data_IF_922090827537
#
_entry.id   IF_922090827537
#
_cell.length_a   1.000
_cell.length_b   1.000
_cell.length_c   1.000
_cell.angle_alpha   90.00
_cell.angle_beta   90.00
_cell.angle_gamma   90.00
#
_symmetry.space_group_name_H-M   'P 1'
#
loop_
_entity.id
_entity.type
_entity.pdbx_description
1 polymer ?
#
# COMPACT_ATOMS: atom_id res chain seq x y z
N UNK A 1 -45.42 -21.72 -2.31
CA UNK A 1 -44.15 -22.59 -2.38
C UNK A 1 -43.10 -21.36 -2.51
N UNK A 2 -41.92 -21.05 -2.05
CA UNK A 2 -41.01 -20.65 -2.21
C UNK A 2 -39.65 -20.70 -2.73
N UNK A 3 -38.98 -19.54 -3.46
CA UNK A 3 -37.96 -19.57 -3.43
C UNK A 3 -36.94 -18.26 -3.32
N UNK A 4 -36.60 -18.39 -1.72
CA UNK A 4 -35.36 -17.00 -1.54
C UNK A 4 -34.48 -17.40 -1.92
N UNK A 5 -33.40 -16.88 -2.92
CA UNK A 5 -32.70 -16.70 -2.98
C UNK A 5 -31.63 -15.97 -2.07
N UNK A 6 -30.61 -17.19 -1.56
CA UNK A 6 -29.46 -17.17 -0.81
C UNK A 6 -28.93 -16.62 -1.06
N UNK A 7 -28.38 -15.01 -0.68
CA UNK A 7 -26.77 -14.18 -0.94
C UNK A 7 -26.42 -15.16 -0.09
N UNK A 8 -25.05 -16.29 0.03
CA UNK A 8 -24.01 -16.67 0.40
C UNK A 8 -23.19 -15.61 0.79
N UNK A 9 -22.56 -15.26 2.08
CA UNK A 9 -21.45 -14.49 2.25
C UNK A 9 -20.23 -14.51 1.82
N UNK A 10 -19.64 -13.32 1.22
CA UNK A 10 -18.07 -13.35 0.58
C UNK A 10 -17.59 -14.18 1.57
N UNK A 11 -16.82 -14.94 1.65
CA UNK A 11 -15.60 -15.40 1.97
C UNK A 11 -14.60 -14.14 2.07
N UNK A 12 -14.48 -13.75 3.21
CA UNK A 12 -13.41 -13.18 4.02
C UNK A 12 -12.00 -13.63 3.88
N UNK A 13 -11.40 -13.14 2.99
CA UNK A 13 -10.15 -13.96 2.83
C UNK A 13 -9.10 -13.26 4.06
N UNK A 14 -9.38 -13.95 4.75
CA UNK A 14 -8.34 -13.57 6.37
C UNK A 14 -6.69 -13.83 5.78
N UNK A 15 -6.42 -12.47 5.66
CA UNK A 15 -4.61 -12.41 4.75
C UNK A 15 -3.83 -13.40 6.29
N UNK A 16 -3.21 -14.55 5.35
CA UNK A 16 -2.62 -14.86 5.77
C UNK A 16 -1.30 -14.08 6.43
N UNK A 17 -1.05 -13.55 7.69
CA UNK A 17 -0.06 -13.14 8.19
C UNK A 17 1.24 -14.00 7.70
N UNK A 18 2.46 -12.92 7.68
CA UNK A 18 3.56 -13.74 7.89
C UNK A 18 4.63 -13.80 9.19
N UNK A 19 5.01 -15.07 9.16
CA UNK A 19 5.70 -15.69 10.02
C UNK A 19 7.42 -14.85 10.04
N UNK A 20 7.67 -13.99 8.92
CA UNK A 20 8.90 -13.77 8.18
C UNK A 20 8.90 -12.37 8.74
N UNK A 21 10.16 -11.40 9.25
CA UNK A 21 10.46 -10.14 9.17
C UNK A 21 10.67 -9.38 8.15
N UNK A 22 10.02 -7.87 7.79
CA UNK A 22 10.40 -7.17 6.96
C UNK A 22 11.59 -7.63 5.96
N UNK A 23 13.18 -7.98 6.40
CA UNK A 23 13.77 -8.67 5.80
C UNK A 23 13.55 -9.05 4.45
N UNK A 24 12.85 -10.07 5.26
CA UNK A 24 12.53 -11.55 4.28
C UNK A 24 10.90 -10.94 3.17
N UNK A 25 10.25 -10.70 4.01
CA UNK A 25 9.05 -9.74 3.20
C UNK A 25 9.45 -9.03 1.93
N UNK A 26 10.51 -7.86 2.25
CA UNK A 26 11.41 -7.09 1.35
C UNK A 26 11.80 -8.05 -0.54
N UNK A 27 12.72 -9.81 0.45
CA UNK A 27 13.39 -9.93 -0.22
C UNK A 27 12.40 -11.45 -1.32
N UNK A 28 11.10 -11.66 -0.79
CA UNK A 28 10.20 -11.78 -1.19
C UNK A 28 9.28 -11.43 -2.55
N UNK A 29 8.96 -10.06 -1.96
CA UNK A 29 8.68 -8.94 -3.19
C UNK A 29 10.12 -8.53 -4.19
N UNK A 30 10.83 -8.74 -3.47
CA UNK A 30 12.27 -8.76 -5.31
C UNK A 30 12.12 -10.03 -5.58
N UNK A 31 11.94 -11.47 -5.30
CA UNK A 31 12.04 -12.39 -6.21
C UNK A 31 11.01 -12.40 -6.83
N UNK A 32 9.64 -11.80 -6.39
CA UNK A 32 8.31 -11.89 -7.24
C UNK A 32 8.53 -11.01 -8.44
N UNK A 33 8.68 -9.56 -8.04
CA UNK A 33 8.78 -9.04 -9.16
C UNK A 33 9.75 -9.04 -10.02
N UNK A 34 10.90 -9.15 -9.77
CA UNK A 34 12.16 -9.77 -10.75
C UNK A 34 11.62 -10.93 -11.88
N UNK A 35 10.41 -11.53 -11.09
CA UNK A 35 10.24 -13.13 -11.82
C UNK A 35 8.81 -12.36 -12.92
N UNK A 36 8.13 -11.39 -12.40
CA UNK A 36 6.71 -11.10 -13.37
C UNK A 36 7.32 -9.60 -14.42
N UNK A 37 8.60 -9.51 -13.98
CA UNK A 37 9.42 -8.12 -14.94
C UNK A 37 9.00 -9.26 -16.54
N UNK A 38 9.52 -9.78 -16.88
CA UNK A 38 9.37 -10.30 -18.16
C UNK A 38 7.62 -10.07 -18.88
N UNK A 39 6.81 -10.76 -18.36
CA UNK A 39 5.31 -10.12 -18.58
C UNK A 39 5.10 -9.31 -18.50
N UNK A 40 5.54 -8.36 -17.60
CA UNK A 40 5.27 -6.92 -17.95
C UNK A 40 6.16 -6.13 -19.49
N UNK A 41 7.03 -6.49 -19.40
CA UNK A 41 8.09 -6.00 -20.24
C UNK A 41 7.12 -6.80 -21.75
N UNK A 42 6.59 -7.89 -22.20
CA UNK A 42 5.92 -7.98 -23.01
C UNK A 42 4.35 -7.26 -23.81
N UNK A 43 3.75 -7.21 -22.46
CA UNK A 43 2.91 -6.82 -22.14
C UNK A 43 2.71 -4.96 -22.40
N UNK A 44 3.68 -4.10 -21.60
CA UNK A 44 3.39 -2.50 -21.41
C UNK A 44 5.03 -1.85 -22.09
N UNK A 45 6.05 -2.88 -22.79
CA UNK A 45 7.15 -2.53 -23.44
C UNK A 45 8.08 -2.32 -22.54
N UNK A 46 9.29 -1.39 -22.94
CA UNK A 46 10.44 -0.82 -22.47
C UNK A 46 9.99 0.30 -21.31
N UNK A 47 8.48 0.82 -20.97
CA UNK A 47 8.34 1.83 -19.91
C UNK A 47 7.90 0.79 -18.85
N UNK A 48 7.55 -0.43 -19.01
CA UNK A 48 6.59 -1.68 -17.73
C UNK A 48 8.21 -2.25 -17.25
N UNK A 49 9.00 -2.37 -18.15
CA UNK A 49 10.10 -2.95 -17.52
C UNK A 49 11.26 -2.29 -17.07
N UNK A 50 11.19 -0.64 -17.35
CA UNK A 50 12.42 0.22 -16.47
C UNK A 50 11.23 0.71 -15.20
N UNK A 51 10.04 0.73 -14.98
CA UNK A 51 9.09 0.60 -13.28
C UNK A 51 9.74 -0.23 -12.67
N UNK A 52 9.06 -1.51 -13.49
CA UNK A 52 10.05 -2.64 -12.44
C UNK A 52 10.98 -2.77 -12.41
N UNK A 53 11.80 -2.44 -13.10
CA UNK A 53 13.52 -2.30 -12.55
C UNK A 53 13.45 -1.12 -11.36
N UNK A 54 12.98 -0.26 -11.47
CA UNK A 54 13.04 1.07 -10.49
C UNK A 54 12.27 0.38 -9.13
N UNK A 55 11.10 -0.57 -8.82
CA UNK A 55 10.65 -0.88 -7.70
C UNK A 55 11.73 -1.52 -7.15
N UNK A 56 11.96 -2.87 -8.07
CA UNK A 56 13.23 -4.15 -7.62
C UNK A 56 14.34 -2.89 -7.01
N UNK A 57 14.96 -2.08 -7.36
CA UNK A 57 15.84 -0.95 -7.01
C UNK A 57 15.38 -0.37 -5.57
N UNK A 58 14.20 0.05 -5.42
CA UNK A 58 13.63 0.74 -4.66
C UNK A 58 13.80 -0.10 -3.04
N UNK A 59 13.74 -1.29 -3.53
CA UNK A 59 13.06 -2.73 -2.23
C UNK A 59 14.33 -3.06 -1.92
N UNK A 60 15.69 -3.47 -2.85
CA UNK A 60 16.63 -3.17 -2.60
C UNK A 60 17.72 -2.77 -1.61
N UNK A 61 16.97 -1.04 -1.89
CA UNK A 61 17.76 -0.11 -1.03
C UNK A 61 17.36 0.06 0.11
N UNK A 62 16.04 -0.73 0.34
CA UNK A 62 15.55 -0.89 1.54
C UNK A 62 16.00 -1.81 2.78
N UNK A 63 16.35 -2.40 2.36
CA UNK A 63 17.01 -4.49 2.78
C UNK A 63 17.87 -3.60 4.33
N UNK A 64 18.67 -2.66 3.80
CA UNK A 64 20.03 -2.53 5.39
C UNK A 64 18.71 -2.07 6.48
N UNK A 65 17.83 -0.62 6.15
CA UNK A 65 17.13 -0.27 6.89
C UNK A 65 16.28 -1.61 7.59
N UNK A 66 15.58 -2.09 6.53
CA UNK A 66 14.52 -3.90 6.93
C UNK A 66 15.20 -4.71 8.00
N UNK A 67 16.78 -4.90 7.77
CA UNK A 67 17.77 -5.49 8.46
C UNK A 67 17.83 -4.83 10.53
N UNK A 68 17.79 -3.58 10.49
CA UNK A 68 18.14 -2.44 11.54
C UNK A 68 16.59 -2.95 12.39
N UNK A 69 15.38 -2.87 11.54
CA UNK A 69 14.08 -2.47 11.79
C UNK A 69 13.53 -4.11 12.73
N UNK A 70 14.47 -5.25 11.52
CA UNK A 70 14.10 -6.63 12.12
C UNK A 70 14.71 -7.00 13.55
N UNK A 71 16.27 -6.36 13.41
CA UNK A 71 17.21 -6.34 14.87
C UNK A 71 16.49 -6.07 16.09
N UNK A 72 15.80 -4.75 15.98
CA UNK A 72 15.42 -4.31 16.98
C UNK A 72 13.92 -4.63 17.02
N UNK A 73 13.13 -5.10 16.33
CA UNK A 73 12.05 -5.86 16.81
C UNK A 73 11.85 -6.82 17.65
N UNK A 74 13.16 -7.64 17.16
CA UNK A 74 13.83 -9.06 18.06
C UNK A 74 14.41 -9.09 19.50
N UNK A 75 14.26 -7.43 19.85
CA UNK A 75 14.14 -7.35 21.22
C UNK A 75 13.27 -7.21 22.26
N UNK A 76 11.50 -7.41 21.34
CA UNK A 76 10.49 -6.64 21.91
C UNK A 76 9.89 -8.52 22.08
N UNK A 77 9.16 -8.61 23.36
CA UNK A 77 8.56 -10.33 23.63
C UNK A 77 6.95 -10.12 22.50
N UNK A 78 6.82 -9.12 21.64
CA UNK A 78 5.60 -9.31 21.06
C UNK A 78 5.85 -8.92 19.39
N UNK A 79 5.75 -9.52 18.58
CA UNK A 79 5.85 -9.38 16.96
C UNK A 79 5.67 -7.93 15.97
N UNK A 80 5.81 -7.37 16.82
CA UNK A 80 5.42 -5.63 16.32
C UNK A 80 5.64 -5.76 14.35
N UNK A 81 6.86 -6.18 14.36
CA UNK A 81 6.61 -6.73 12.56
C UNK A 81 6.21 -7.51 12.28
N UNK A 82 6.18 -8.65 12.61
CA UNK A 82 5.80 -9.89 11.71
C UNK A 82 4.68 -9.58 11.43
N UNK A 83 3.60 -9.78 13.00
CA UNK A 83 2.27 -9.74 12.37
C UNK A 83 1.88 -8.63 11.62
N UNK A 84 2.40 -7.34 11.59
CA UNK A 84 1.99 -6.64 10.46
C UNK A 84 2.04 -7.04 9.28
N UNK A 85 3.33 -8.20 8.35
CA UNK A 85 3.18 -8.02 7.22
C UNK A 85 2.33 -8.92 6.86
N UNK A 86 1.90 -9.04 5.54
CA UNK A 86 1.01 -9.98 4.75
C UNK A 86 1.74 -10.55 3.93
N UNK A 87 1.40 -12.09 3.97
CA UNK A 87 2.57 -12.67 2.80
C UNK A 87 2.12 -12.68 1.41
N UNK A 88 3.29 -12.40 1.10
CA UNK A 88 3.70 -11.91 -0.48
C UNK A 88 3.21 -13.04 -1.20
N UNK A 89 2.84 -14.35 -1.01
CA UNK A 89 2.49 -15.36 -1.43
C UNK A 89 0.76 -15.32 -1.84
N UNK A 90 0.29 -14.31 -1.15
CA UNK A 90 -1.29 -13.84 -1.36
C UNK A 90 -1.37 -12.63 -2.09
N UNK A 91 -0.07 -12.13 -2.91
CA UNK A 91 0.12 -10.99 -3.54
C UNK A 91 -0.61 -11.68 -5.11
N UNK A 92 -1.52 -11.46 -6.03
CA UNK A 92 -2.14 -11.37 -7.27
C UNK A 92 -1.66 -12.21 -8.31
N UNK A 93 -1.54 -13.22 -9.02
CA UNK A 93 -0.50 -13.58 -10.03
C UNK A 93 -0.33 -12.60 -11.16
N UNK A 94 0.59 -13.04 -11.37
CA UNK A 94 1.53 -11.69 -12.50
C UNK A 94 0.17 -11.37 -13.95
N UNK A 95 -0.15 -12.49 -14.63
CA UNK A 95 -0.66 -12.49 -15.54
C UNK A 95 -2.20 -11.52 -15.25
N UNK A 96 -2.59 -11.41 -14.41
CA UNK A 96 -3.65 -11.07 -13.69
C UNK A 96 -4.32 -9.77 -14.52
N UNK A 97 -5.41 -9.40 -15.72
CA UNK A 97 -5.24 -7.74 -15.73
C UNK A 97 -6.08 -7.41 -14.91
N UNK A 98 -5.31 -5.73 -14.93
CA UNK A 98 -6.09 -5.08 -13.65
C UNK A 98 -7.66 -4.57 -14.51
N UNK A 99 -8.86 -4.77 -13.48
CA UNK A 99 -10.03 -4.17 -13.70
C UNK A 99 -9.63 -2.81 -14.12
N UNK A 100 -10.62 -2.18 -14.85
CA UNK A 100 -10.63 -0.62 -14.95
C UNK A 100 -11.61 -0.11 -13.52
N UNK A 101 -10.82 0.98 -13.32
CA UNK A 101 -11.20 1.59 -12.30
C UNK A 101 -12.67 2.76 -12.71
N UNK A 102 -13.78 1.63 -12.28
CA UNK A 102 -15.00 2.62 -12.71
C UNK A 102 -15.39 3.77 -11.65
N UNK A 103 -15.09 4.43 -12.83
CA UNK A 103 -16.26 5.69 -12.36
C UNK A 103 -17.48 5.34 -11.59
N UNK A 104 -17.69 5.53 -10.53
CA UNK A 104 -19.13 5.81 -9.80
C UNK A 104 -19.40 6.79 -10.28
N UNK A 105 -20.13 7.07 -11.35
CA UNK A 105 -21.24 8.38 -11.82
C UNK A 105 -21.02 8.74 -13.24
N UNK A 106 -21.07 7.84 -14.05
CA UNK A 106 -21.35 7.54 -15.44
C UNK A 106 -22.90 7.63 -15.21
N UNK A 107 -23.70 8.15 -14.97
CA UNK A 107 -25.09 8.28 -15.61
C UNK A 107 -24.13 9.39 -16.97
N UNK A 108 -24.71 8.78 -18.38
CA UNK A 108 -24.44 9.04 -19.46
C UNK A 108 -24.02 10.54 -19.41
N UNK A 109 -22.60 11.21 -19.30
CA UNK A 109 -22.45 12.13 -19.64
C UNK A 109 -21.06 12.22 -20.95
N UNK A 110 -21.38 11.72 -22.21
CA UNK A 110 -20.58 11.99 -23.57
C UNK A 110 -20.29 13.87 -22.89
N UNK A 111 -19.39 13.76 -22.99
CA UNK A 111 -18.45 15.40 -22.51
C UNK A 111 -16.95 15.12 -22.65
N UNK A 112 -16.27 16.33 -23.64
CA UNK A 112 -14.90 16.04 -23.62
C UNK A 112 -14.02 15.50 -22.75
N UNK A 113 -13.29 15.02 -22.41
CA UNK A 113 -11.83 15.01 -21.57
C UNK A 113 -11.84 15.74 -20.49
N UNK A 114 -12.49 16.75 -19.71
CA UNK A 114 -11.92 17.71 -18.98
C UNK A 114 -10.19 17.28 -18.74
N UNK A 115 -9.28 17.68 -19.20
CA UNK A 115 -7.97 18.28 -18.53
C UNK A 115 -7.58 18.81 -17.14
N UNK A 116 -7.39 17.22 -16.59
CA UNK A 116 -7.19 17.50 -14.70
C UNK A 116 -6.32 19.02 -14.50
N UNK A 117 -7.09 19.90 -13.91
CA UNK A 117 -6.49 21.25 -13.45
C UNK A 117 -5.09 21.05 -12.79
N UNK A 118 -3.69 22.02 -12.81
CA UNK A 118 -2.50 21.70 -12.22
C UNK A 118 -3.21 21.82 -10.88
N UNK A 119 -3.70 22.30 -10.00
CA UNK A 119 -4.05 22.62 -8.56
C UNK A 119 -3.96 21.47 -7.77
N UNK A 120 -4.12 20.32 -8.38
CA UNK A 120 -4.16 18.98 -7.01
C UNK A 120 -3.03 18.54 -6.52
N UNK A 121 -1.52 19.85 -6.96
CA UNK A 121 -0.68 19.20 -6.36
C UNK A 121 -0.43 19.95 -4.89
N UNK A 122 -1.15 20.86 -4.53
CA UNK A 122 -0.25 21.66 -3.19
C UNK A 122 -0.91 21.52 -2.28
N UNK A 123 -2.04 21.10 -2.01
CA UNK A 123 -3.07 20.43 -1.07
C UNK A 123 -2.75 19.18 -0.55
N UNK A 124 -1.94 18.52 -1.45
CA UNK A 124 -1.73 16.55 -1.05
C UNK A 124 -0.19 16.53 -0.38
N UNK A 125 0.84 17.48 -0.38
CA UNK A 125 1.73 17.52 0.31
C UNK A 125 1.38 17.91 2.14
N UNK A 126 0.40 18.88 2.22
CA UNK A 126 -0.04 19.28 3.38
C UNK A 126 -0.89 18.31 4.36
N UNK A 127 -1.63 17.20 3.31
CA UNK A 127 -1.76 16.07 4.71
C UNK A 127 -1.23 14.89 5.09
N UNK A 128 -0.01 14.74 4.09
CA UNK A 128 0.96 13.75 4.91
C UNK A 128 1.57 14.50 5.98
N UNK A 129 2.26 16.02 5.76
CA UNK A 129 2.88 16.71 6.79
C UNK A 129 2.26 16.91 7.93
N UNK A 130 0.85 17.25 8.09
CA UNK A 130 0.10 17.20 9.05
C UNK A 130 0.47 15.46 10.07
N UNK A 131 0.42 14.38 9.24
CA UNK A 131 0.27 13.45 10.07
C UNK A 131 1.52 12.91 9.88
N UNK A 132 2.85 13.54 9.66
CA UNK A 132 3.94 13.22 9.97
C UNK A 132 4.11 14.07 11.63
N UNK A 133 3.90 15.17 11.09
CA UNK A 133 3.92 16.50 12.51
C UNK A 133 2.64 15.98 13.42
N UNK A 134 1.69 15.37 13.22
CA UNK A 134 0.82 14.79 14.55
C UNK A 134 1.75 13.07 15.24
N UNK A 135 2.59 12.73 14.18
CA UNK A 135 3.20 11.48 14.80
C UNK A 135 5.03 12.29 15.79
N UNK A 136 5.60 12.89 15.34
CA UNK A 136 6.44 14.00 15.84
C UNK A 136 6.14 14.85 16.94
N UNK A 137 4.61 15.22 17.41
CA UNK A 137 4.22 16.20 18.16
C UNK A 137 3.73 14.98 19.38
N UNK A 138 4.21 13.37 19.28
CA UNK A 138 4.01 12.53 19.83
C UNK A 138 2.37 12.08 19.95
N UNK A 139 1.27 12.55 18.76
CA UNK A 139 -0.22 11.99 19.22
C UNK A 139 -0.07 10.56 19.48
N UNK A 140 -1.08 10.55 20.28
CA UNK A 140 -1.55 8.70 19.85
C UNK A 140 -2.10 7.74 18.57
N UNK A 141 -0.92 7.03 18.48
CA UNK A 141 -0.84 6.36 17.48
C UNK A 141 -2.36 5.96 16.45
N UNK A 142 -3.40 5.23 17.59
CA UNK A 142 -4.84 5.59 17.25
C UNK A 142 -5.51 6.65 16.48
N UNK A 143 -5.58 8.20 16.90
CA UNK A 143 -5.35 9.39 15.79
C UNK A 143 -4.92 9.47 14.77
N UNK A 144 -3.62 9.01 14.23
CA UNK A 144 -3.02 8.72 13.34
C UNK A 144 -3.22 7.49 12.66
N UNK A 145 -4.29 6.30 13.09
CA UNK A 145 -5.09 5.37 12.32
C UNK A 145 -5.85 6.03 11.70
N UNK A 146 -6.49 6.70 12.73
CA UNK A 146 -8.12 7.68 11.64
C UNK A 146 -8.17 8.77 11.22
N UNK A 147 -6.49 9.00 10.56
CA UNK A 147 -5.88 10.06 10.25
C UNK A 147 -5.89 9.63 8.70
N UNK A 148 -5.14 8.33 8.82
CA UNK A 148 -4.59 7.50 7.99
C UNK A 148 -5.70 6.34 6.74
N UNK A 149 -7.03 6.20 7.67
CA UNK A 149 -8.32 6.17 7.08
C UNK A 149 -9.05 7.13 6.40
N UNK A 150 -9.09 8.17 6.58
CA UNK A 150 -9.63 8.90 6.26
C UNK A 150 -8.84 9.42 5.06
N UNK A 151 -7.44 9.41 4.95
CA UNK A 151 -6.10 9.78 3.45
C UNK A 151 -6.34 8.86 2.59
N UNK A 152 -7.09 7.36 3.28
CA UNK A 152 -6.84 6.56 2.45
C UNK A 152 -8.03 6.49 1.36
N UNK A 153 -9.25 7.04 2.03
CA UNK A 153 -10.12 7.03 1.29
C UNK A 153 -10.42 8.18 0.25
N UNK A 154 -9.59 9.22 0.53
CA UNK A 154 -9.16 10.66 -0.03
C UNK A 154 -8.63 9.76 -1.66
N UNK A 155 -7.47 8.73 -1.44
CA UNK A 155 -6.78 8.49 -2.75
C UNK A 155 -7.51 7.43 -3.30
N UNK A 156 -8.22 6.50 -2.74
CA UNK A 156 -9.41 6.06 -3.42
C UNK A 156 -10.26 6.71 -4.10
N UNK A 157 -10.76 7.81 -3.62
CA UNK A 157 -11.74 8.48 -4.37
C UNK A 157 -11.10 9.39 -5.63
N UNK A 158 -9.85 10.02 -5.36
CA UNK A 158 -8.84 10.36 -6.40
C UNK A 158 -8.70 9.51 -7.38
N UNK A 159 -8.66 8.07 -6.89
CA UNK A 159 -8.36 7.30 -8.31
C UNK A 159 -9.42 7.15 -9.19
N UNK A 160 -10.74 7.13 -8.01
CA UNK A 160 -12.11 6.70 -8.95
C UNK A 160 -12.29 7.95 -9.79
N UNK A 161 -11.85 9.57 -9.13
CA UNK A 161 -12.22 10.42 -10.48
C UNK A 161 -11.24 10.91 -11.29
N UNK A 162 -10.58 10.31 -11.31
CA UNK A 162 -9.30 10.51 -12.49
C UNK A 162 -8.87 9.37 -13.32
N UNK A 163 -9.29 7.92 -12.73
CA UNK A 163 -9.71 6.63 -13.61
C UNK A 163 -8.22 6.16 -13.45
N UNK A 164 -7.39 6.61 -12.77
CA UNK A 164 -5.99 5.99 -12.63
C UNK A 164 -5.68 5.69 -11.09
N UNK A 165 -4.92 4.45 -11.17
CA UNK A 165 -4.41 3.56 -10.04
C UNK A 165 -3.42 4.23 -9.26
N UNK A 166 -3.69 4.13 -7.98
CA UNK A 166 -2.25 4.30 -7.06
C UNK A 166 -1.82 3.60 -5.94
N UNK A 167 -2.14 2.04 -6.11
CA UNK A 167 -1.81 1.16 -6.11
C UNK A 167 -0.01 0.87 -4.72
N UNK A 168 0.33 1.75 -5.24
CA UNK A 168 1.60 1.84 -4.12
C UNK A 168 1.34 2.71 -3.08
N UNK A 169 0.68 3.59 -3.60
CA UNK A 169 0.38 4.99 -2.49
C UNK A 169 -0.37 4.60 -1.47
N UNK A 170 -1.30 3.39 -1.70
CA UNK A 170 -2.73 3.25 -1.34
C UNK A 170 -1.97 1.97 -0.14
N UNK A 171 -1.11 1.18 -0.82
CA UNK A 171 -0.24 0.01 -0.24
C UNK A 171 0.36 0.56 1.31
N UNK A 172 1.14 1.33 1.07
CA UNK A 172 2.11 2.12 1.77
C UNK A 172 1.31 2.68 3.27
N UNK A 173 0.34 3.83 2.96
CA UNK A 173 -0.56 4.52 4.10
C UNK A 173 -1.73 2.90 4.19
N UNK A 174 -1.94 1.88 3.96
CA UNK A 174 -2.76 0.78 4.65
C UNK A 174 -1.58 0.26 5.48
N UNK A 175 -0.33 -0.11 4.80
CA UNK A 175 0.61 -0.67 5.75
C UNK A 175 0.77 0.27 7.03
N UNK A 176 0.44 1.84 7.02
CA UNK A 176 1.16 2.91 8.10
C UNK A 176 -0.10 2.50 8.74
N UNK A 177 -1.20 2.60 8.68
CA UNK A 177 -2.64 3.00 9.15
C UNK A 177 -2.80 1.42 9.73
N UNK A 178 -2.26 0.00 9.33
CA UNK A 178 -2.21 -1.39 10.05
C UNK A 178 -1.22 -1.09 11.53
N UNK A 179 -0.02 -0.73 11.10
CA UNK A 179 0.61 -0.65 11.95
C UNK A 179 0.47 0.82 13.32
N UNK A 180 -0.19 1.68 13.18
CA UNK A 180 -0.48 2.50 13.90
C UNK A 180 -1.31 2.55 15.20
N UNK A 181 -3.04 1.20 14.30
CA UNK A 181 -3.88 0.80 14.75
C UNK A 181 -3.43 -0.48 15.99
N UNK A 182 -2.65 -1.15 15.82
CA UNK A 182 -2.12 -2.06 16.37
C UNK A 182 -0.87 -1.69 17.39
N UNK A 183 -0.27 -0.79 17.51
CA UNK A 183 0.54 0.15 18.44
C UNK A 183 -0.28 0.01 19.77
N UNK A 184 -1.04 0.61 19.61
CA UNK A 184 -1.48 0.72 21.31
C UNK A 184 -1.74 -0.70 21.87
N UNK A 185 -2.35 -1.75 20.78
CA UNK A 185 -2.39 -3.04 21.79
C UNK A 185 -0.48 -3.67 22.17
N UNK A 186 0.64 -3.51 21.56
CA UNK A 186 1.73 -3.52 21.65
C UNK A 186 2.49 -3.23 22.85
N UNK A 187 1.81 -1.90 22.87
CA UNK A 187 2.58 -0.91 24.18
C UNK A 187 2.12 -1.56 25.25
N UNK A 188 0.33 -1.71 25.31
CA UNK A 188 0.25 -2.18 26.78
C UNK A 188 0.57 -3.50 26.62
N UNK A 189 0.81 -4.86 26.32
CA UNK A 189 1.41 -5.96 26.05
C UNK A 189 3.15 -5.75 26.77
N UNK A 190 3.94 -4.39 26.41
CA UNK A 190 4.78 -4.36 26.44
C UNK A 190 5.47 -3.26 27.38
N UNK A 191 4.10 -2.79 28.55
CA UNK A 191 4.36 -1.30 29.59
C UNK A 191 5.28 -0.43 28.54
N UNK A 192 5.01 -0.15 27.46
CA UNK A 192 4.89 0.82 26.50
C UNK A 192 6.41 0.89 25.60
N UNK A 193 7.50 -0.19 25.72
CA UNK A 193 8.63 -0.40 24.95
C UNK A 193 8.45 -0.14 23.98
N UNK A 194 7.37 -0.69 23.02
CA UNK A 194 7.33 -1.00 21.55
C UNK A 194 7.02 0.46 20.80
N UNK A 195 6.59 1.45 21.87
CA UNK A 195 6.02 2.73 20.83
C UNK A 195 6.96 3.20 20.00
N UNK A 196 8.51 3.56 20.65
CA UNK A 196 9.23 4.04 19.42
C UNK A 196 9.87 3.42 18.36
N UNK A 197 9.25 1.96 18.37
CA UNK A 197 9.31 1.20 17.68
C UNK A 197 8.17 1.39 16.23
N UNK A 198 7.24 1.15 16.40
CA UNK A 198 5.77 1.52 15.79
C UNK A 198 5.96 2.83 15.35
N UNK A 199 6.23 4.02 16.12
CA UNK A 199 6.20 5.21 15.37
C UNK A 199 7.23 5.21 13.87
N UNK A 200 8.39 4.41 14.64
CA UNK A 200 9.56 4.39 13.27
C UNK A 200 8.64 3.58 12.12
N UNK A 201 7.86 2.61 12.57
CA UNK A 201 7.30 1.72 11.18
C UNK A 201 6.62 2.64 10.40
N UNK A 202 5.47 3.77 11.22
CA UNK A 202 4.59 4.51 10.91
C UNK A 202 5.01 5.41 9.83
N UNK A 203 6.41 6.39 11.03
CA UNK A 203 7.16 6.90 9.91
C UNK A 203 8.04 6.36 8.86
N UNK A 204 8.51 5.19 8.36
CA UNK A 204 9.21 4.70 7.29
C UNK A 204 7.78 4.51 6.08
N UNK A 205 6.98 4.06 6.56
CA UNK A 205 6.06 3.75 5.65
C UNK A 205 5.46 5.12 4.69
N UNK A 206 5.16 6.29 5.71
CA UNK A 206 4.90 7.67 5.07
C UNK A 206 6.07 8.78 4.16
N UNK A 207 7.16 8.32 4.89
CA UNK A 207 8.48 8.86 4.24
C UNK A 207 8.43 8.42 2.69
N UNK A 208 8.16 7.07 2.11
CA UNK A 208 7.49 6.33 0.92
C UNK A 208 6.91 6.66 0.11
N UNK A 209 5.77 7.80 0.45
CA UNK A 209 4.83 7.74 -0.15
C UNK A 209 4.68 8.89 -1.31
N UNK A 210 5.56 9.74 -0.56
CA UNK A 210 6.29 10.83 -2.47
C UNK A 210 6.80 10.09 -3.54
N UNK A 211 7.62 9.19 -2.72
CA UNK A 211 7.80 8.32 -4.03
C UNK A 211 7.01 7.31 -4.84
N UNK A 212 6.63 6.47 -3.80
CA UNK A 212 4.97 5.72 -4.38
C UNK A 212 4.21 6.70 -5.50
N UNK A 213 3.75 7.66 -5.09
CA UNK A 213 3.50 8.51 -5.65
C UNK A 213 3.69 9.00 -6.86
N UNK A 214 5.04 8.91 -7.24
CA UNK A 214 5.99 9.20 -8.52
C UNK A 214 5.23 7.97 -9.29
N UNK A 215 5.75 6.58 -9.02
CA UNK A 215 6.01 5.64 -9.83
C UNK A 215 4.31 5.65 -9.98
N UNK A 216 3.35 5.08 -9.55
CA UNK A 216 1.84 5.03 -9.49
C UNK A 216 1.78 6.60 -10.66
N UNK A 217 1.78 7.65 -10.92
CA UNK A 217 1.82 8.60 -11.79
C UNK A 217 2.88 7.80 -13.02
N UNK A 218 3.79 7.35 -12.92
CA UNK A 218 4.28 7.28 -13.88
C UNK A 218 3.37 5.58 -14.81
N UNK A 219 3.53 5.21 -13.72
CA UNK A 219 2.53 3.57 -14.17
C UNK A 219 1.21 3.75 -14.91
N UNK A 220 0.96 4.96 -14.81
CA UNK A 220 -0.47 5.21 -15.19
C UNK A 220 -0.86 4.64 -16.59
N UNK A 221 0.13 5.29 -17.73
CA UNK A 221 -0.14 4.79 -19.16
C UNK A 221 0.19 2.83 -19.57
N UNK A 222 1.00 2.60 -17.85
CA UNK A 222 1.26 0.97 -18.44
C UNK A 222 -0.44 0.81 -17.78
N UNK A 223 -1.12 1.09 -17.22
CA UNK A 223 -2.54 0.76 -16.82
C UNK A 223 -3.42 0.76 -17.55
N UNK A 224 -3.21 2.07 -18.38
CA UNK A 224 -4.06 2.48 -19.53
C UNK A 224 -3.95 1.26 -20.54
N UNK A 225 -3.28 -0.24 -20.68
CA UNK A 225 -3.11 -0.98 -21.32
C UNK A 225 -3.53 -2.62 -20.72
N UNK A 226 -4.39 -2.60 -19.54
CA UNK A 226 -4.40 -3.36 -18.72
C UNK A 226 -3.72 -4.13 -18.06
N UNK A 227 -2.18 -3.66 -17.89
CA UNK A 227 -0.95 -3.91 -17.55
C UNK A 227 -1.35 -3.89 -16.28
N UNK A 228 -1.05 -4.47 -15.16
CA UNK A 228 -1.19 -4.72 -13.50
C UNK A 228 0.60 -5.22 -12.99
N UNK A 229 0.67 -3.98 -13.56
CA UNK A 229 1.81 -3.70 -12.93
C UNK A 229 1.72 -2.59 -11.28
N UNK A 230 2.62 -3.05 -10.39
CA UNK A 230 2.46 -2.59 -9.29
C UNK A 230 1.13 -2.98 -8.36
N UNK A 231 -0.28 -2.91 -8.51
CA UNK A 231 -1.32 -3.60 -8.53
C UNK A 231 -1.11 -4.94 -8.11
N UNK A 232 -0.57 -5.96 -9.13
CA UNK A 232 -0.29 -7.31 -8.66
C UNK A 232 1.01 -7.21 -7.50
N UNK A 233 1.73 -6.39 -7.89
CA UNK A 233 3.04 -6.47 -6.89
C UNK A 233 3.39 -6.28 -5.33
N UNK A 234 1.96 -6.05 -4.84
CA UNK A 234 1.83 -6.02 -3.25
C UNK A 234 0.70 -6.97 -3.17
N UNK A 235 0.53 -7.59 -1.84
CA UNK A 235 -0.58 -7.96 -1.01
C UNK A 235 -1.30 -6.99 -0.41
N UNK A 236 -2.55 -7.22 -0.66
CA UNK A 236 -3.99 -6.72 -0.36
C UNK A 236 -3.53 -6.76 1.80
N UNK A 237 -3.74 -5.80 1.84
CA UNK A 237 -3.74 -5.45 3.40
C UNK A 237 -4.79 -5.54 4.34
N UNK A 238 -5.43 -6.17 4.52
CA UNK A 238 -6.63 -6.24 5.84
C UNK A 238 -6.87 -4.99 6.48
N UNK A 239 -8.39 -5.07 6.43
CA UNK A 239 -8.69 -3.75 7.68
C UNK A 239 -8.33 -4.02 8.89
N UNK A 240 -7.54 -3.26 9.64
CA UNK A 240 -7.45 -3.51 11.35
C UNK A 240 -8.61 -3.60 12.13
#
# INVERSE_FOLDING_TARGET
>A
MTASASTAPRAESSGSMSDAGLTEHLRDAIRLNRARRAGYRRRGGLRADLLSRALVAAERALLPAAWLLDRDAARHPVPVLRAELVDMAVAPPAHRPIPPVILSGAEDHTGPSQIASPRAGVGDTRSIGAILLAITRGEALASVSDRLSARIAEERRRERAVGRRRALTIHLLESARLSAARAADYARRTDGATLALSRRLVLGHLALVPFARGLDRLAAPVHDRGVGLFVNDVPPIPEP
#
